data_IF_208892731362
#
_entry.id   IF_208892731362
#
_cell.length_a   1.000
_cell.length_b   1.000
_cell.length_c   1.000
_cell.angle_alpha   90.00
_cell.angle_beta   90.00
_cell.angle_gamma   90.00
#
_symmetry.space_group_name_H-M   'P 1'
#
loop_
_entity.id
_entity.type
_entity.pdbx_description
1 polymer ?
#
# COMPACT_ATOMS: atom_id res chain seq x y z
N UNK A 1 -48.04 -35.44 0.10
CA UNK A 1 -46.65 -35.69 -0.20
C UNK A 1 -45.70 -33.86 -0.18
N UNK A 2 -44.81 -33.64 1.24
CA UNK A 2 -44.37 -32.10 0.78
C UNK A 2 -43.06 -32.77 1.03
N UNK A 3 -42.20 -32.01 -0.39
CA UNK A 3 -41.10 -31.96 -0.42
C UNK A 3 -40.22 -31.12 0.24
N UNK A 4 -39.52 -31.16 0.93
CA UNK A 4 -38.65 -30.68 2.04
C UNK A 4 -37.59 -29.77 1.40
N UNK A 5 -37.41 -28.37 1.73
CA UNK A 5 -36.79 -27.43 0.75
C UNK A 5 -35.17 -27.80 0.81
N UNK A 6 -35.12 -27.66 -0.63
CA UNK A 6 -33.46 -28.12 -0.56
C UNK A 6 -33.11 -26.68 -0.41
N UNK A 7 -31.94 -27.37 1.09
CA UNK A 7 -30.95 -26.16 1.45
C UNK A 7 -29.56 -26.30 0.58
N UNK A 8 -29.56 -25.07 -0.69
CA UNK A 8 -28.55 -24.98 -1.61
C UNK A 8 -27.06 -24.20 -0.14
N UNK A 9 -26.37 -25.27 -0.09
CA UNK A 9 -25.05 -24.56 0.52
C UNK A 9 -24.29 -23.89 -0.17
N UNK A 10 -24.72 -22.64 -0.43
CA UNK A 10 -23.59 -21.22 -1.41
C UNK A 10 -22.32 -22.17 -1.59
N UNK A 11 -21.55 -21.24 -2.07
CA UNK A 11 -20.23 -21.93 -2.10
C UNK A 11 -19.36 -21.51 -0.88
N UNK A 12 -18.61 -22.62 -0.32
CA UNK A 12 -17.39 -22.64 0.54
C UNK A 12 -16.55 -21.52 0.84
N UNK A 13 -16.31 -20.71 1.24
CA UNK A 13 -15.18 -19.63 1.78
C UNK A 13 -14.00 -20.12 1.31
N UNK A 14 -13.47 -21.13 0.98
CA UNK A 14 -12.29 -22.04 0.39
C UNK A 14 -12.92 -21.94 -1.49
N UNK A 15 -13.84 -22.12 -1.56
CA UNK A 15 -14.26 -21.94 -3.37
C UNK A 15 -14.33 -20.37 -3.52
N UNK A 16 -14.77 -19.80 -2.83
CA UNK A 16 -14.79 -17.72 -3.13
C UNK A 16 -13.59 -17.54 -3.11
N UNK A 17 -12.39 -18.13 -2.28
CA UNK A 17 -10.84 -17.86 -2.61
C UNK A 17 -9.96 -18.26 -3.72
N UNK A 18 -10.29 -19.55 -3.95
CA UNK A 18 -9.67 -20.12 -5.22
C UNK A 18 -10.20 -19.78 -6.33
N UNK A 19 -11.34 -19.28 -6.99
CA UNK A 19 -12.28 -18.83 -7.80
C UNK A 19 -11.79 -17.04 -7.89
N UNK A 20 -11.61 -15.96 -6.92
CA UNK A 20 -10.67 -15.01 -6.69
C UNK A 20 -9.41 -14.89 -7.40
N UNK A 21 -8.42 -16.12 -6.94
CA UNK A 21 -6.98 -16.48 -7.57
C UNK A 21 -7.31 -16.97 -8.98
N UNK A 22 -8.22 -17.66 -9.38
CA UNK A 22 -7.88 -17.79 -10.77
C UNK A 22 -8.51 -17.06 -12.00
N UNK A 23 -8.56 -16.00 -11.74
CA UNK A 23 -9.33 -14.64 -12.37
C UNK A 23 -8.02 -13.61 -12.75
N UNK A 24 -7.44 -14.05 -14.31
CA UNK A 24 -6.37 -13.14 -15.38
C UNK A 24 -6.59 -11.76 -14.74
N UNK A 25 -7.64 -11.39 -14.90
CA UNK A 25 -7.58 -9.82 -14.11
C UNK A 25 -7.25 -9.50 -12.56
N UNK A 26 -7.08 -10.38 -11.97
CA UNK A 26 -6.72 -10.19 -10.54
C UNK A 26 -4.98 -10.24 -10.96
N UNK A 27 -4.56 -10.89 -11.56
CA UNK A 27 -3.15 -11.25 -11.55
C UNK A 27 -2.79 -9.78 -12.27
N UNK A 28 -3.24 -9.17 -13.82
CA UNK A 28 -3.02 -7.90 -14.50
C UNK A 28 -2.71 -7.05 -13.31
N UNK A 29 -4.25 -6.89 -12.24
CA UNK A 29 -4.18 -5.59 -11.43
C UNK A 29 -3.16 -5.97 -9.92
N UNK A 30 -2.74 -7.25 -9.71
CA UNK A 30 -1.63 -7.27 -8.79
C UNK A 30 -0.44 -6.91 -9.71
N UNK A 31 0.24 -7.04 -10.74
CA UNK A 31 0.75 -6.37 -11.09
C UNK A 31 1.23 -5.31 -11.59
N UNK A 32 0.27 -4.47 -11.73
CA UNK A 32 0.12 -2.64 -11.54
C UNK A 32 0.37 -2.56 -10.64
N UNK A 33 -0.88 -2.68 -9.56
CA UNK A 33 -0.03 -3.01 -8.03
C UNK A 33 1.29 -2.98 -8.15
N UNK A 34 1.47 -3.59 -8.00
CA UNK A 34 3.23 -3.87 -7.79
C UNK A 34 4.18 -3.26 -8.33
N UNK A 35 4.09 -2.66 -9.57
CA UNK A 35 4.68 -1.78 -10.56
C UNK A 35 4.77 -0.27 -9.68
N UNK A 36 3.21 0.05 -9.59
CA UNK A 36 3.12 1.69 -8.70
C UNK A 36 3.64 1.14 -7.26
N UNK A 37 4.02 -0.27 -6.98
CA UNK A 37 4.40 -0.51 -5.78
C UNK A 37 5.86 0.41 -5.51
N UNK A 38 6.53 -0.27 -6.72
CA UNK A 38 8.13 -0.20 -7.23
C UNK A 38 7.98 1.03 -7.17
N UNK A 39 7.43 1.37 -8.43
CA UNK A 39 7.72 3.16 -8.99
C UNK A 39 7.59 3.75 -7.00
N UNK A 40 6.69 3.53 -6.09
CA UNK A 40 6.45 4.87 -5.37
C UNK A 40 7.71 4.46 -4.47
N UNK A 41 8.59 3.32 -4.32
CA UNK A 41 9.98 3.07 -3.62
C UNK A 41 10.83 3.79 -4.46
N UNK A 42 11.20 3.83 -5.79
CA UNK A 42 12.14 4.96 -6.27
C UNK A 42 11.73 6.10 -5.97
N UNK A 43 10.40 6.73 -5.92
CA UNK A 43 10.57 8.04 -5.57
C UNK A 43 10.49 8.36 -3.96
N UNK A 44 10.32 7.39 -3.66
CA UNK A 44 9.98 7.75 -2.14
C UNK A 44 12.09 7.74 -1.20
N UNK A 45 12.40 7.65 -2.30
CA UNK A 45 13.98 6.81 -1.98
C UNK A 45 15.13 8.20 -2.37
N UNK A 46 14.38 8.44 -3.37
CA UNK A 46 14.69 9.73 -4.58
C UNK A 46 14.94 10.65 -3.65
N UNK A 47 13.31 11.26 -3.40
CA UNK A 47 13.11 12.32 -2.59
C UNK A 47 13.56 12.49 -1.43
N UNK A 48 13.36 10.95 -0.29
CA UNK A 48 14.12 11.00 0.72
C UNK A 48 15.67 11.48 0.90
N UNK A 49 16.54 11.21 -0.15
CA UNK A 49 17.94 11.11 -0.67
C UNK A 49 18.51 12.60 -0.76
N UNK A 50 17.12 13.31 -1.54
CA UNK A 50 17.82 14.34 -2.10
C UNK A 50 17.37 15.80 -0.66
N UNK A 51 16.00 15.39 0.06
CA UNK A 51 15.75 16.23 1.42
C UNK A 51 16.73 16.02 2.57
N UNK A 52 17.40 14.49 2.27
CA UNK A 52 18.68 14.34 3.52
C UNK A 52 20.08 15.46 3.09
N UNK A 53 20.37 15.37 1.93
CA UNK A 53 21.55 15.36 1.55
C UNK A 53 21.83 16.94 1.11
N UNK A 54 20.61 17.08 0.00
CA UNK A 54 20.87 18.17 -0.31
C UNK A 54 20.69 19.43 0.33
N UNK A 55 19.27 19.06 0.89
CA UNK A 55 18.50 20.33 1.69
C UNK A 55 18.91 20.33 3.39
N UNK A 56 19.65 19.17 3.80
CA UNK A 56 20.13 18.95 4.97
C UNK A 56 19.16 19.01 6.19
N UNK A 57 17.71 18.30 5.56
CA UNK A 57 16.91 17.76 6.50
C UNK A 57 17.57 16.72 7.34
N UNK A 58 16.78 16.65 8.83
CA UNK A 58 16.81 15.62 9.81
C UNK A 58 16.02 14.03 8.88
N UNK A 59 16.71 12.97 9.41
CA UNK A 59 16.19 11.71 8.46
C UNK A 59 14.83 11.59 8.99
N UNK A 60 13.94 12.52 10.06
CA UNK A 60 12.85 12.19 10.48
C UNK A 60 11.80 12.79 9.71
N UNK A 61 11.82 14.60 9.33
CA UNK A 61 11.24 15.25 8.56
C UNK A 61 11.06 14.68 6.86
N UNK A 62 12.95 14.50 6.32
CA UNK A 62 12.77 14.00 5.26
C UNK A 62 11.73 12.87 4.79
N UNK A 63 11.93 11.67 6.16
CA UNK A 63 11.23 10.74 5.62
C UNK A 63 9.56 10.67 5.46
N UNK A 64 9.23 12.01 6.42
CA UNK A 64 7.42 12.50 6.27
C UNK A 64 7.59 13.12 4.94
N UNK A 65 8.33 13.88 3.83
CA UNK A 65 7.97 14.84 3.23
C UNK A 65 8.36 13.74 2.24
N UNK A 66 9.31 13.07 2.11
CA UNK A 66 9.07 11.95 0.86
C UNK A 66 8.00 10.54 0.99
N UNK A 67 7.68 10.40 2.05
CA UNK A 67 6.12 9.71 2.49
C UNK A 67 5.03 10.30 1.43
N UNK A 68 5.01 11.84 1.84
CA UNK A 68 3.90 12.80 1.31
C UNK A 68 3.76 12.63 -0.01
N UNK A 69 5.01 12.56 -0.86
CA UNK A 69 5.40 12.77 -2.10
C UNK A 69 4.60 11.20 -3.07
N UNK A 70 5.60 10.34 -2.50
CA UNK A 70 5.23 9.17 -2.66
C UNK A 70 3.67 8.29 -2.57
N UNK A 71 3.49 9.15 -1.32
CA UNK A 71 1.65 8.39 -1.50
C UNK A 71 0.62 8.92 -2.41
N UNK A 72 0.84 10.70 -2.67
CA UNK A 72 0.50 11.30 -3.79
C UNK A 72 0.68 11.06 -5.23
N UNK A 73 2.00 10.45 -5.53
CA UNK A 73 2.11 9.31 -6.64
C UNK A 73 1.36 8.37 -6.68
N UNK A 74 1.58 7.49 -5.73
CA UNK A 74 1.21 6.05 -5.97
C UNK A 74 -0.64 6.40 -5.61
N UNK A 75 -1.20 7.12 -5.26
CA UNK A 75 -2.79 7.52 -5.20
C UNK A 75 -3.22 7.79 -6.53
N UNK A 76 -2.41 8.75 -7.29
CA UNK A 76 -2.61 9.31 -8.67
C UNK A 76 -2.73 8.39 -9.87
N UNK A 77 -1.64 7.09 -9.24
CA UNK A 77 -1.21 6.04 -10.49
C UNK A 77 -1.91 4.93 -10.17
N UNK A 78 -1.86 5.01 -8.98
CA UNK A 78 -3.44 3.49 -8.50
C UNK A 78 -4.93 3.84 -9.13
N UNK A 79 -4.98 5.18 -8.73
CA UNK A 79 -6.77 5.83 -9.22
C UNK A 79 -6.64 5.28 -10.79
N UNK A 80 -6.07 5.96 -11.40
CA UNK A 80 -5.84 6.31 -13.23
C UNK A 80 -5.57 5.01 -13.74
N UNK A 81 -4.57 4.31 -13.36
CA UNK A 81 -4.08 3.15 -13.75
C UNK A 81 -4.55 1.68 -13.48
N UNK A 82 -3.58 1.78 -12.15
CA UNK A 82 -4.25 0.04 -11.85
C UNK A 82 -5.74 -0.23 -11.38
N UNK A 83 -6.81 0.78 -11.05
CA UNK A 83 -8.13 0.58 -10.74
C UNK A 83 -8.92 1.10 -11.27
N UNK A 84 -8.55 2.10 -12.19
CA UNK A 84 -9.68 2.72 -13.14
C UNK A 84 -11.17 3.20 -12.74
N UNK A 85 -11.22 3.02 -11.30
CA UNK A 85 -12.34 3.78 -10.86
C UNK A 85 -13.02 4.72 -11.29
N UNK A 86 -14.41 4.04 -11.89
CA UNK A 86 -15.58 5.14 -12.01
C UNK A 86 -15.75 5.57 -11.52
N UNK A 87 -16.48 6.73 -11.66
CA UNK A 87 -16.70 7.83 -10.80
C UNK A 87 -17.51 7.85 -9.41
N UNK A 88 -17.50 6.61 -8.33
CA UNK A 88 -18.12 6.34 -7.19
C UNK A 88 -17.00 7.13 -6.03
N UNK A 89 -17.51 7.75 -4.93
CA UNK A 89 -17.31 7.93 -3.92
C UNK A 89 -15.71 7.71 -3.59
N UNK A 90 -15.27 9.00 -4.38
CA UNK A 90 -14.07 9.48 -4.31
C UNK A 90 -13.36 9.70 -2.61
N UNK A 91 -14.56 10.36 -2.06
CA UNK A 91 -13.74 10.74 -0.76
C UNK A 91 -13.49 9.56 0.28
N UNK A 92 -14.80 8.72 0.22
CA UNK A 92 -14.54 7.82 1.46
C UNK A 92 -13.53 6.80 1.28
N UNK A 93 -13.04 6.06 -0.07
CA UNK A 93 -12.25 5.54 -0.16
C UNK A 93 -10.55 6.47 -0.37
N UNK A 94 -10.63 7.46 -0.20
CA UNK A 94 -9.21 8.62 -0.45
C UNK A 94 -9.36 8.28 1.32
N UNK A 95 -10.33 8.63 2.13
CA UNK A 95 -10.35 8.26 3.12
C UNK A 95 -9.56 7.41 4.13
N UNK A 96 -9.72 6.39 3.51
CA UNK A 96 -9.10 4.91 4.06
C UNK A 96 -8.13 4.33 3.55
N UNK A 97 -7.70 5.24 2.14
CA UNK A 97 -6.56 4.73 2.05
C UNK A 97 -5.63 5.99 2.61
N UNK A 98 -5.89 7.08 2.83
CA UNK A 98 -5.11 8.02 3.84
C UNK A 98 -4.68 7.38 5.09
N UNK A 99 -5.65 6.69 6.33
CA UNK A 99 -5.72 6.17 6.90
C UNK A 99 -4.23 5.02 6.97
N UNK A 100 -4.44 4.04 6.08
CA UNK A 100 -4.06 3.08 5.81
C UNK A 100 -2.35 3.79 5.55
N UNK A 101 -2.04 4.56 4.76
CA UNK A 101 -0.76 5.42 4.73
C UNK A 101 -0.51 5.88 5.51
N UNK A 102 -1.28 6.59 6.75
CA UNK A 102 -0.44 7.29 8.04
C UNK A 102 -0.19 6.10 8.89
N UNK A 103 -0.92 4.76 9.08
CA UNK A 103 -0.45 4.14 10.29
C UNK A 103 0.88 3.58 9.48
N UNK A 104 1.03 2.98 8.52
CA UNK A 104 2.65 2.88 7.22
C UNK A 104 3.16 3.62 7.59
N UNK A 105 2.76 4.73 7.50
CA UNK A 105 4.03 5.80 7.89
C UNK A 105 4.43 6.00 9.29
N UNK A 106 3.78 6.05 10.45
CA UNK A 106 4.15 5.71 11.40
C UNK A 106 4.56 3.78 11.90
N UNK A 107 4.52 3.02 11.14
CA UNK A 107 5.55 2.18 11.65
C UNK A 107 7.13 2.21 10.74
N UNK A 108 6.89 2.63 9.56
CA UNK A 108 8.20 3.24 8.79
C UNK A 108 9.04 4.09 9.81
N UNK A 109 8.53 5.25 10.42
CA UNK A 109 9.38 5.83 11.46
C UNK A 109 10.04 5.50 12.80
N UNK A 110 9.18 4.26 12.99
CA UNK A 110 9.36 3.52 14.58
C UNK A 110 10.32 2.22 13.87
N UNK A 111 10.54 1.72 12.30
CA UNK A 111 11.60 0.86 11.95
C UNK A 111 12.75 2.25 11.75
N UNK A 112 12.19 2.36 11.12
CA UNK A 112 13.77 4.01 10.36
C UNK A 112 14.36 4.73 11.52
N UNK A 113 14.19 4.46 12.56
CA UNK A 113 14.37 5.21 13.81
C UNK A 113 15.28 4.29 14.71
N UNK A 114 14.87 2.85 14.53
CA UNK A 114 15.27 1.79 15.37
C UNK A 114 16.28 1.37 15.05
N UNK A 115 16.46 1.30 13.50
CA UNK A 115 17.83 1.06 12.42
C UNK A 115 19.01 2.13 12.73
N UNK A 116 18.49 3.30 12.32
CA UNK A 116 19.62 4.64 12.34
C UNK A 116 20.30 4.53 13.95
N UNK A 117 19.62 4.51 14.95
CA UNK A 117 19.81 4.35 16.43
C UNK A 117 20.89 3.42 16.44
N UNK A 118 20.51 1.88 15.81
CA UNK A 118 21.39 0.76 15.64
C UNK A 118 22.94 1.07 14.86
N UNK A 119 23.12 2.14 14.18
CA UNK A 119 24.36 2.85 13.89
C UNK A 119 23.94 2.33 12.19
N UNK A 120 22.86 1.82 11.78
CA UNK A 120 22.73 1.45 9.78
C UNK A 120 22.67 2.95 9.33
N UNK A 121 23.50 2.90 7.96
CA UNK A 121 23.45 4.17 7.40
C UNK A 121 21.96 4.85 7.23
N UNK A 122 21.60 6.05 7.42
CA UNK A 122 19.78 6.56 7.13
C UNK A 122 19.46 5.95 5.89
N UNK A 123 19.98 5.74 4.75
CA UNK A 123 19.23 5.83 3.33
C UNK A 123 18.89 4.44 3.30
N UNK A 124 20.07 3.09 3.53
CA UNK A 124 20.21 1.97 4.11
C UNK A 124 19.12 1.56 4.89
N UNK A 125 18.51 2.44 6.16
CA UNK A 125 17.28 2.30 7.16
C UNK A 125 16.74 2.48 6.40
N UNK A 126 15.78 3.67 5.67
CA UNK A 126 15.02 3.96 4.78
C UNK A 126 14.76 3.20 3.76
N UNK A 127 15.41 2.54 3.31
CA UNK A 127 15.26 1.42 2.22
C UNK A 127 14.63 0.20 2.94
N UNK A 128 15.53 0.01 3.88
CA UNK A 128 15.20 -1.22 4.62
C UNK A 128 13.69 -1.14 5.19
N UNK A 129 13.28 0.01 6.36
CA UNK A 129 11.84 0.42 6.57
C UNK A 129 10.68 -0.14 5.61
N UNK A 130 10.99 0.65 4.82
CA UNK A 130 9.69 0.89 3.27
C UNK A 130 9.93 -0.68 3.01
N UNK A 131 10.31 -1.30 2.90
CA UNK A 131 10.77 -3.16 2.06
C UNK A 131 10.29 -3.49 3.70
N UNK A 132 10.01 -3.54 4.68
CA UNK A 132 9.52 -3.89 5.80
C UNK A 132 8.28 -3.99 6.01
N UNK A 133 7.79 -2.66 5.85
CA UNK A 133 6.30 -2.15 6.13
C UNK A 133 5.89 -2.07 4.63
N UNK A 134 6.17 -2.19 4.00
CA UNK A 134 5.24 -2.66 2.41
C UNK A 134 3.79 -3.40 2.31
N UNK A 135 4.57 -4.76 3.17
CA UNK A 135 3.08 -5.97 3.27
C UNK A 135 2.37 -5.01 4.38
N UNK A 136 2.90 -4.42 4.97
CA UNK A 136 1.49 -3.92 6.03
C UNK A 136 0.93 -2.89 5.10
N UNK A 137 1.00 -1.99 4.36
CA UNK A 137 0.52 -0.80 3.53
C UNK A 137 -0.30 -2.22 2.87
N UNK A 138 0.31 -2.99 1.73
CA UNK A 138 -0.48 -3.54 1.14
C UNK A 138 -1.81 -4.56 1.56
N UNK A 139 -1.82 -5.08 2.92
CA UNK A 139 -2.58 -5.52 3.89
C UNK A 139 -3.94 -5.15 3.62
N UNK A 140 -3.24 -3.83 4.10
CA UNK A 140 -4.25 -2.42 5.07
C UNK A 140 -5.65 -1.97 4.11
N UNK A 141 -4.51 -1.68 2.65
CA UNK A 141 -4.96 -1.48 1.31
C UNK A 141 -6.62 -2.36 1.17
N UNK A 142 -6.23 -3.16 0.68
CA UNK A 142 -6.11 -4.83 0.32
C UNK A 142 -7.37 -5.12 1.37
N UNK A 143 -7.58 -4.98 2.11
CA UNK A 143 -8.65 -5.23 3.43
C UNK A 143 -9.62 -4.50 3.31
N UNK A 144 -9.02 -2.86 3.45
CA UNK A 144 -9.88 -2.19 4.10
C UNK A 144 -10.34 -0.74 3.26
N UNK A 145 -9.46 -0.35 2.30
CA UNK A 145 -9.29 0.87 1.52
C UNK A 145 -10.26 0.66 0.53
N UNK A 146 -10.00 -0.74 -0.31
CA UNK A 146 -10.46 -1.37 -1.89
C UNK A 146 -11.53 -2.46 -1.56
N UNK A 147 -12.17 -2.72 -0.43
CA UNK A 147 -13.31 -3.58 -0.22
C UNK A 147 -14.43 -2.97 -1.27
N UNK A 148 -15.00 -3.40 -1.84
CA UNK A 148 -16.48 -3.35 -2.64
C UNK A 148 -17.52 -3.82 -1.36
#
# INVERSE_FOLDING_TARGET
MIEPPQTTSGPGAAQRVGGALGRRSNWEQLGKFCTVGAAGYVVNLAVYSILLKWVGLHYIPAAIGSFLVAVANNYALNRTWTFRVERGHVGAQGWRFLVVSTVSLLANLAVLHLLVTAGVDEILAQATAIVLVTPLNFVGNKLWSFRR
#
